data_IF_403635044491
#
_entry.id   IF_403635044491
#
_cell.length_a   1.000
_cell.length_b   1.000
_cell.length_c   1.000
_cell.angle_alpha   90.00
_cell.angle_beta   90.00
_cell.angle_gamma   90.00
#
_symmetry.space_group_name_H-M   'P 1'
#
loop_
_entity.id
_entity.type
_entity.pdbx_description
1 polymer ?
#
# COMPACT_ATOMS: atom_id res chain seq x y z
N UNK A 1 -9.96 23.20 9.37
CA UNK A 1 -8.74 23.08 9.75
C UNK A 1 -8.64 22.51 11.22
N UNK A 2 -9.64 21.07 11.13
CA UNK A 2 -9.81 20.43 12.33
C UNK A 2 -9.89 18.89 12.58
N UNK A 3 -10.22 18.65 11.39
CA UNK A 3 -10.13 16.99 10.73
C UNK A 3 -8.89 16.74 10.56
N UNK A 4 -7.57 17.20 10.24
CA UNK A 4 -6.30 17.34 10.25
C UNK A 4 -5.38 17.09 11.31
N UNK A 5 -6.19 17.30 12.59
CA UNK A 5 -5.27 16.96 13.28
C UNK A 5 -5.61 15.88 13.92
N UNK A 6 -6.88 15.49 13.79
CA UNK A 6 -6.98 14.26 14.96
C UNK A 6 -6.38 13.49 13.72
N UNK A 7 -6.34 13.38 12.69
CA UNK A 7 -5.51 12.07 11.60
C UNK A 7 -4.29 12.27 12.39
N UNK A 8 -3.26 13.44 12.41
CA UNK A 8 -2.01 13.21 12.99
C UNK A 8 -1.51 12.98 13.94
N UNK A 9 -2.86 13.18 15.35
CA UNK A 9 -2.12 12.50 16.35
C UNK A 9 -2.21 11.10 16.87
N UNK A 10 -3.62 10.45 15.57
CA UNK A 10 -3.90 9.09 15.78
C UNK A 10 -2.96 8.51 15.25
N UNK A 11 -1.84 9.60 13.62
CA UNK A 11 -1.08 8.56 13.31
C UNK A 11 0.48 8.60 13.73
N UNK A 12 0.66 9.64 15.01
CA UNK A 12 1.81 9.43 16.22
C UNK A 12 1.73 8.26 16.57
N UNK A 13 0.15 8.05 17.14
CA UNK A 13 -0.11 7.05 18.41
C UNK A 13 0.18 5.69 17.96
N UNK A 14 -0.04 5.47 16.60
CA UNK A 14 -0.04 4.15 16.25
C UNK A 14 1.49 3.94 16.20
N UNK A 15 2.54 4.90 15.21
CA UNK A 15 4.23 4.46 15.49
C UNK A 15 4.11 4.42 16.78
N UNK A 16 4.03 5.05 17.98
CA UNK A 16 4.53 4.55 19.34
C UNK A 16 4.10 2.79 19.53
N UNK A 17 2.55 2.89 19.14
CA UNK A 17 2.04 1.31 19.73
C UNK A 17 2.84 -0.06 18.71
N UNK A 18 2.58 0.27 17.44
CA UNK A 18 3.43 -0.23 16.72
C UNK A 18 3.94 0.03 15.38
N UNK A 19 4.97 -0.51 14.90
CA UNK A 19 6.14 -0.09 14.04
C UNK A 19 5.33 -0.64 12.84
N UNK A 20 5.24 -2.07 13.09
CA UNK A 20 4.52 -2.73 11.90
C UNK A 20 3.04 -1.74 11.09
N UNK A 21 2.36 -1.55 11.74
CA UNK A 21 1.27 -0.73 11.74
C UNK A 21 1.60 0.72 11.48
N UNK A 22 2.21 0.80 11.74
CA UNK A 22 2.84 2.19 11.14
C UNK A 22 3.72 1.92 9.74
N UNK A 23 4.46 1.44 9.49
CA UNK A 23 5.36 0.73 8.66
C UNK A 23 3.97 0.36 7.34
N UNK A 24 3.46 -0.29 7.84
CA UNK A 24 2.05 -0.71 6.85
C UNK A 24 1.36 0.66 6.22
N UNK A 25 1.12 1.17 7.24
CA UNK A 25 0.17 2.74 7.13
C UNK A 25 0.60 3.39 5.87
N UNK A 26 1.87 3.96 6.29
CA UNK A 26 3.27 4.48 5.24
C UNK A 26 3.10 3.97 4.07
N UNK A 27 3.51 2.68 3.86
CA UNK A 27 3.43 2.33 2.81
C UNK A 27 2.34 2.08 1.58
N UNK A 28 1.00 2.28 2.42
CA UNK A 28 -0.13 1.97 1.87
C UNK A 28 -0.69 2.98 1.07
N UNK A 29 -0.35 4.24 1.61
CA UNK A 29 -0.52 5.29 1.29
C UNK A 29 -0.39 5.97 -0.03
N UNK A 30 0.44 5.09 -0.41
CA UNK A 30 1.19 5.06 -2.16
C UNK A 30 1.01 4.48 -3.25
N UNK A 31 -0.33 3.47 -2.84
CA UNK A 31 -1.42 2.75 -3.95
C UNK A 31 -2.72 3.36 -4.17
N UNK A 32 -3.66 2.84 -5.06
CA UNK A 32 -4.80 3.24 -4.99
C UNK A 32 -5.56 3.28 -3.76
N UNK A 33 -6.57 3.82 -3.15
CA UNK A 33 -6.60 3.86 -2.06
C UNK A 33 -8.03 2.51 -1.74
N UNK A 34 -8.82 1.73 -3.01
CA UNK A 34 -9.53 0.99 -2.61
C UNK A 34 -9.23 -0.30 -2.89
N UNK A 35 -9.64 -1.78 -2.54
CA UNK A 35 -9.07 -2.93 -3.25
C UNK A 35 -7.45 -3.40 -2.99
N UNK A 36 -7.62 -2.64 -1.64
CA UNK A 36 -5.63 -2.96 -1.33
C UNK A 36 -6.08 -4.90 -1.12
N UNK A 37 -5.33 -5.34 -1.71
CA UNK A 37 -4.88 -6.73 -1.49
C UNK A 37 -4.29 -7.14 -0.20
N UNK A 38 -4.49 -8.62 0.54
CA UNK A 38 -4.06 -8.96 1.81
C UNK A 38 -2.54 -9.04 1.37
N UNK A 39 -2.45 -9.32 0.55
CA UNK A 39 -1.12 -9.39 -0.18
C UNK A 39 0.07 -9.01 -0.37
N UNK A 40 -0.51 -7.32 -0.68
CA UNK A 40 0.22 -6.24 -1.05
C UNK A 40 0.63 -5.62 0.68
N UNK A 41 -0.60 -5.59 1.33
CA UNK A 41 -0.24 -5.50 2.40
C UNK A 41 0.90 -6.35 3.19
N UNK A 42 0.64 -7.59 3.57
CA UNK A 42 1.91 -8.54 3.87
C UNK A 42 3.13 -8.18 3.06
N UNK A 43 3.49 -7.80 1.63
CA UNK A 43 4.74 -7.11 1.31
C UNK A 43 4.95 -5.60 1.41
N UNK A 44 4.18 -4.89 2.43
CA UNK A 44 5.03 -4.21 2.88
C UNK A 44 5.72 -4.10 4.27
N UNK A 45 5.23 -5.53 5.26
CA UNK A 45 6.44 -5.86 6.10
C UNK A 45 7.31 -6.39 5.89
N UNK A 46 7.63 -7.60 4.55
CA UNK A 46 8.63 -8.01 4.23
C UNK A 46 8.36 -9.50 4.68
N UNK A 47 9.21 -10.60 4.06
CA UNK A 47 9.01 -11.90 4.31
C UNK A 47 9.34 -12.30 5.32
N UNK A 48 9.58 -12.17 6.10
CA UNK A 48 10.64 -12.43 7.53
C UNK A 48 9.21 -12.26 8.96
N UNK A 49 8.06 -11.29 8.30
CA UNK A 49 7.05 -11.44 9.65
C UNK A 49 6.41 -12.76 9.29
N UNK A 50 5.67 -12.99 10.61
CA UNK A 50 5.05 -14.51 10.57
C UNK A 50 3.34 -13.32 10.18
N UNK A 51 2.31 -14.66 9.67
CA UNK A 51 1.30 -14.41 9.35
C UNK A 51 0.67 -13.65 10.47
N UNK A 52 0.62 -14.09 12.08
CA UNK A 52 -0.28 -13.59 12.92
C UNK A 52 0.22 -12.34 13.51
N UNK A 53 1.45 -11.85 13.15
CA UNK A 53 1.90 -10.09 13.71
C UNK A 53 1.28 -9.14 12.74
N UNK A 54 1.06 -9.78 10.79
CA UNK A 54 0.43 -8.82 9.81
C UNK A 54 -0.50 -8.58 10.40
N UNK A 55 -1.46 -10.10 10.31
CA UNK A 55 -2.86 -9.87 11.19
C UNK A 55 -3.47 -8.98 12.22
N UNK A 56 -1.91 -8.76 13.31
CA UNK A 56 -2.51 -8.30 14.41
C UNK A 56 -2.04 -6.46 14.44
N UNK A 57 -1.09 -6.01 13.07
CA UNK A 57 -0.95 -5.04 13.00
C UNK A 57 -2.13 -4.49 11.78
N UNK A 58 -2.56 -5.05 10.94
CA UNK A 58 -4.10 -5.07 10.16
C UNK A 58 -5.50 -4.83 11.18
N UNK A 59 -5.35 -5.30 12.31
CA UNK A 59 -6.04 -5.23 13.44
C UNK A 59 -6.02 -3.80 13.85
N UNK A 60 -4.94 -3.32 14.61
CA UNK A 60 -4.45 -2.16 14.94
C UNK A 60 -5.23 -1.53 13.79
N UNK A 61 -4.78 -1.03 12.43
CA UNK A 61 -5.12 0.00 12.18
C UNK A 61 -6.33 0.07 11.63
N UNK A 62 -7.43 -1.15 11.73
CA UNK A 62 -8.61 -1.56 11.68
C UNK A 62 -9.67 -0.59 12.85
N UNK A 63 -8.79 -0.94 14.33
CA UNK A 63 -9.36 -0.85 15.68
C UNK A 63 -8.96 1.19 15.46
N UNK A 64 -7.70 1.89 14.72
CA UNK A 64 -8.17 3.27 15.01
C UNK A 64 -8.95 4.02 13.31
N UNK A 65 -9.54 2.93 12.71
CA UNK A 65 -10.30 3.16 11.72
C UNK A 65 -9.40 3.58 10.42
N UNK A 66 -8.00 3.31 10.15
CA UNK A 66 -7.13 3.57 9.21
C UNK A 66 -7.55 2.75 8.11
N UNK A 67 -7.92 1.82 8.22
CA UNK A 67 -8.06 0.62 7.19
C UNK A 67 -9.46 0.09 7.47
N UNK A 68 -10.08 0.13 6.40
CA UNK A 68 -11.53 -0.99 6.05
C UNK A 68 -11.73 -1.61 5.55
N UNK A 69 -12.19 -3.03 6.00
CA UNK A 69 -12.37 -4.64 5.39
C UNK A 69 -13.26 -4.07 4.26
N UNK A 70 -12.98 -4.59 2.82
CA UNK A 70 -13.49 -4.60 1.46
C UNK A 70 -13.95 -5.59 1.67
N UNK A 71 -15.16 -6.71 1.46
CA UNK A 71 -15.61 -7.90 0.93
C UNK A 71 -14.84 -8.68 -0.07
N UNK A 72 -14.41 -9.66 0.29
CA UNK A 72 -14.29 -10.99 -1.01
C UNK A 72 -15.31 -11.01 -1.60
N UNK A 73 -15.11 -10.72 -2.92
CA UNK A 73 -16.07 -11.30 -3.93
C UNK A 73 -15.04 -12.60 -4.40
N UNK A 74 -15.72 -13.65 -3.80
CA UNK A 74 -15.25 -14.99 -4.41
C UNK A 74 -14.35 -15.38 -3.62
N UNK A 75 -14.31 -16.34 -2.26
CA UNK A 75 -13.53 -17.83 -1.76
C UNK A 75 -12.13 -17.25 -1.63
N UNK A 76 -11.18 -15.89 -1.57
CA UNK A 76 -10.02 -15.05 -1.51
C UNK A 76 -10.19 -14.38 -0.41
N UNK A 77 -8.83 -13.93 -0.11
CA UNK A 77 -8.65 -12.88 1.33
C UNK A 77 -9.11 -11.54 1.13
N UNK A 78 -9.24 -10.93 1.88
CA UNK A 78 -10.26 -9.30 2.07
C UNK A 78 -9.36 -8.56 1.13
N UNK A 79 -9.90 -7.89 0.59
CA UNK A 79 -9.68 -6.51 0.43
C UNK A 79 -9.68 -5.04 0.91
N UNK A 80 -9.10 -4.26 1.16
CA UNK A 80 -9.04 -2.94 2.05
C UNK A 80 -8.35 -1.94 1.43
N UNK A 81 -9.58 -1.00 2.14
CA UNK A 81 -9.38 0.73 2.00
C UNK A 81 -8.80 1.35 2.85
N UNK A 82 -7.94 2.28 2.29
CA UNK A 82 -7.43 3.20 3.14
C UNK A 82 -8.11 4.60 2.71
N UNK A 83 -8.73 5.35 3.38
CA UNK A 83 -9.79 6.21 3.53
C UNK A 83 -8.57 7.78 2.88
N UNK A 84 -8.94 8.41 1.45
CA UNK A 84 -8.31 9.46 1.09
C UNK A 84 -7.65 10.37 2.13
N UNK A 85 -8.48 10.67 2.89
CA UNK A 85 -8.15 11.60 3.88
C UNK A 85 -6.57 11.35 4.78
N UNK A 86 -7.15 9.78 5.26
CA UNK A 86 -6.33 8.94 5.72
C UNK A 86 -4.54 9.07 5.21
N UNK A 87 -4.67 8.86 3.64
CA UNK A 87 -3.91 8.77 2.73
C UNK A 87 -3.00 10.30 2.88
N UNK A 88 -3.78 11.01 2.97
CA UNK A 88 -3.40 12.40 2.53
C UNK A 88 -2.34 12.93 3.33
N UNK A 89 -3.06 12.62 5.27
CA UNK A 89 -2.33 13.30 6.27
C UNK A 89 -1.46 12.42 6.73
N UNK A 90 -1.30 10.71 6.26
CA UNK A 90 0.02 9.73 6.38
C UNK A 90 1.32 10.81 5.87
N UNK A 91 1.15 10.82 4.09
CA UNK A 91 1.74 11.35 3.48
C UNK A 91 2.21 12.68 3.91
N UNK A 92 1.08 13.71 4.09
CA UNK A 92 1.67 15.18 4.98
C UNK A 92 2.49 14.79 5.97
N UNK A 93 2.36 13.64 7.04
CA UNK A 93 3.23 13.84 8.26
C UNK A 93 4.77 13.26 8.30
N UNK A 94 4.91 12.61 6.83
CA UNK A 94 6.27 11.79 6.20
C UNK A 94 7.40 13.76 6.27
N UNK A 95 8.53 13.53 6.27
CA UNK A 95 9.49 13.82 6.13
C UNK A 95 10.11 13.84 4.50
N UNK A 96 10.58 14.69 3.84
CA UNK A 96 11.03 14.31 2.59
C UNK A 96 11.39 12.70 2.02
N UNK A 97 13.05 12.77 2.96
CA UNK A 97 13.37 11.60 3.06
C UNK A 97 12.93 10.64 3.35
N UNK A 98 11.78 10.24 4.25
CA UNK A 98 10.78 9.02 4.01
C UNK A 98 9.17 8.82 3.02
N UNK A 99 8.82 10.10 2.50
CA UNK A 99 8.12 10.52 1.62
C UNK A 99 9.22 9.37 -0.04
N UNK A 100 10.44 9.81 0.12
CA UNK A 100 10.77 9.53 -1.14
C UNK A 100 11.02 7.84 -0.75
N UNK A 101 11.39 7.72 0.37
CA UNK A 101 11.81 6.53 0.87
C UNK A 101 10.63 4.99 0.80
N UNK A 102 9.44 5.69 1.54
CA UNK A 102 7.90 5.03 1.58
C UNK A 102 7.40 4.82 0.16
N UNK A 103 7.61 5.67 -0.65
CA UNK A 103 7.18 5.79 -2.33
C UNK A 103 7.91 4.84 -3.31
N UNK A 104 9.14 5.26 -2.80
CA UNK A 104 10.37 3.62 -3.63
C UNK A 104 9.74 2.66 -3.26
N UNK A 105 9.68 1.94 -1.79
CA UNK A 105 9.39 0.74 -1.49
C UNK A 105 7.90 0.00 -2.06
N UNK A 106 7.12 1.37 -2.03
CA UNK A 106 5.82 1.00 -3.36
C UNK A 106 5.46 0.89 -4.03
N UNK A 107 6.65 0.98 -4.70
CA UNK A 107 6.84 1.05 -6.03
C UNK A 107 7.20 -0.04 -6.14
N UNK A 108 8.75 -0.32 -5.38
CA UNK A 108 9.11 -2.06 -5.88
C UNK A 108 7.99 -2.76 -5.12
N UNK A 109 7.11 -2.98 -4.44
CA UNK A 109 6.32 -3.72 -4.53
C UNK A 109 5.53 -3.88 -5.33
N UNK A 110 5.13 -3.33 -6.41
CA UNK A 110 4.16 -3.24 -7.20
C UNK A 110 5.28 -4.20 -8.52
N UNK A 111 6.76 -3.96 -8.60
CA UNK A 111 7.16 -4.09 -9.75
C UNK A 111 7.07 -6.07 -9.25
N UNK A 112 7.79 -5.94 -7.90
CA UNK A 112 7.81 -7.29 -7.57
C UNK A 112 6.35 -8.59 -7.64
N UNK A 113 5.04 -7.97 -7.26
CA UNK A 113 3.63 -8.46 -7.08
C UNK A 113 3.25 -8.48 -8.50
N UNK A 114 3.65 -6.75 -9.44
CA UNK A 114 2.71 -7.15 -10.34
C UNK A 114 2.78 -7.88 -11.67
N UNK A 115 1.74 -8.87 -11.66
CA UNK A 115 2.09 -10.36 -12.81
C UNK A 115 2.70 -9.89 -14.49
N UNK A 116 3.25 -10.44 -14.98
CA UNK A 116 3.18 -10.60 -16.59
C UNK A 116 1.64 -10.98 -16.85
N UNK A 117 1.33 -10.46 -17.76
CA UNK A 117 -0.03 -10.39 -18.40
C UNK A 117 0.44 -11.46 -19.25
N UNK A 118 -0.61 -12.24 -18.75
CA UNK A 118 -1.09 -13.93 -19.43
C UNK A 118 -2.60 -14.04 -19.20
N UNK A 119 -3.04 -15.53 -19.70
CA UNK A 119 -5.02 -15.42 -19.49
C UNK A 119 -4.84 -15.77 -18.47
N UNK A 120 -3.78 -16.66 -17.81
CA UNK A 120 -4.03 -17.40 -16.45
C UNK A 120 -3.82 -16.35 -14.77
N UNK A 121 -3.09 -14.93 -15.35
CA UNK A 121 -2.75 -13.84 -14.75
C UNK A 121 -3.65 -12.62 -14.47
N UNK A 122 -4.93 -12.68 -15.70
CA UNK A 122 -5.57 -11.97 -15.67
C UNK A 122 -6.38 -11.35 -14.77
N UNK A 123 -7.01 -11.86 -13.89
CA UNK A 123 -7.73 -11.38 -12.88
C UNK A 123 -6.50 -10.54 -11.69
N UNK A 124 -5.64 -11.11 -11.72
CA UNK A 124 -4.19 -10.49 -10.55
C UNK A 124 -3.77 -9.37 -11.33
N UNK A 125 -3.70 -8.91 -12.80
CA UNK A 125 -3.59 -7.73 -13.59
C UNK A 125 -4.80 -6.37 -13.47
N UNK A 126 -6.33 -7.60 -13.10
CA UNK A 126 -7.20 -6.19 -12.94
C UNK A 126 -7.09 -6.08 -11.65
N UNK A 127 -6.76 -6.27 -10.74
CA UNK A 127 -6.71 -6.35 -8.90
C UNK A 127 -5.15 -5.02 -8.63
N UNK A 128 -4.30 -5.95 -9.48
CA UNK A 128 -2.93 -5.17 -9.20
C UNK A 128 -2.64 -3.52 -10.31
N UNK A 129 -3.48 -3.16 -11.01
CA UNK A 129 -3.39 -2.22 -12.05
C UNK A 129 -3.68 -1.10 -11.20
N UNK A 130 -4.46 -1.00 -10.62
CA UNK A 130 -5.01 0.97 -10.07
C UNK A 130 -3.58 1.15 -9.13
N UNK A 131 -3.01 -0.44 -8.23
CA UNK A 131 -2.12 0.02 -7.61
C UNK A 131 -0.91 0.47 -7.82
N UNK A 132 -0.64 -0.26 -9.25
CA UNK A 132 0.36 0.05 -10.21
C UNK A 132 0.48 1.41 -10.82
N UNK A 133 -0.98 1.81 -11.36
CA UNK A 133 -0.97 3.09 -11.92
C UNK A 133 -0.81 4.42 -11.03
N UNK A 134 -0.87 4.48 -9.82
CA UNK A 134 -0.92 5.42 -8.37
C UNK A 134 0.72 5.34 -8.43
N UNK A 135 1.60 4.10 -8.21
CA UNK A 135 2.84 4.30 -8.00
C UNK A 135 3.72 4.80 -9.29
N UNK A 136 3.42 4.29 -10.45
CA UNK A 136 4.40 4.71 -11.51
C UNK A 136 4.18 6.18 -11.80
N UNK A 137 3.14 6.79 -11.34
CA UNK A 137 2.80 8.54 -11.44
C UNK A 137 3.91 8.96 -10.29
N UNK A 138 4.49 7.87 -9.62
CA UNK A 138 5.63 8.97 -8.82
C UNK A 138 7.01 8.71 -9.18
N UNK A 139 7.05 10.36 -9.91
CA UNK A 139 8.57 10.16 -10.72
C UNK A 139 9.88 10.21 -9.30
N UNK A 140 9.44 11.13 -8.31
CA UNK A 140 10.18 11.18 -7.23
C UNK A 140 10.80 10.21 -6.47
N UNK A 141 9.89 8.88 -6.36
CA UNK A 141 9.85 7.68 -5.90
C UNK A 141 11.78 7.51 -5.57
N UNK A 142 12.06 6.79 -4.38
CA UNK A 142 13.35 6.29 -4.72
C UNK A 142 13.36 5.12 -5.57
N UNK A 143 14.51 4.84 -6.34
CA UNK A 143 14.75 3.97 -6.94
C UNK A 143 14.10 3.77 -8.44
N UNK A 144 12.93 5.11 -8.65
CA UNK A 144 12.23 5.03 -9.54
C UNK A 144 12.87 4.91 -11.24
N UNK A 145 13.67 4.89 -11.21
CA UNK A 145 14.85 4.75 -12.81
C UNK A 145 15.16 3.78 -12.86
N UNK A 146 14.69 2.65 -12.15
CA UNK A 146 15.00 1.14 -12.25
C UNK A 146 13.65 0.49 -12.39
N UNK A 147 12.88 0.96 -11.34
CA UNK A 147 11.83 -0.07 -10.98
C UNK A 147 10.43 0.01 -11.90
N UNK A 148 10.42 1.67 -12.28
CA UNK A 148 9.10 2.12 -13.09
C UNK A 148 9.32 1.59 -14.80
N UNK A 149 10.39 1.36 -15.28
CA UNK A 149 10.40 1.07 -17.10
C UNK A 149 10.06 -1.09 -16.86
N UNK A 150 10.56 -1.67 -15.70
CA UNK A 150 9.76 -2.88 -15.63
C UNK A 150 8.35 -3.14 -15.23
N UNK A 151 8.07 -2.20 -14.37
CA UNK A 151 6.66 -2.11 -13.71
C UNK A 151 5.72 -1.87 -15.07
N UNK A 152 5.81 -0.99 -15.84
CA UNK A 152 5.28 -0.44 -17.04
C UNK A 152 5.23 -1.41 -18.22
N UNK A 153 6.69 -2.24 -18.02
CA UNK A 153 6.59 -2.78 -19.35
C UNK A 153 6.02 -4.23 -18.95
N UNK A 154 5.58 -4.73 -17.58
CA UNK A 154 4.67 -5.83 -16.88
C UNK A 154 3.17 -5.15 -17.53
N UNK A 155 2.70 -3.91 -16.73
CA UNK A 155 1.87 -3.39 -17.38
C UNK A 155 1.64 -3.45 -18.82
N UNK A 156 2.35 -3.11 -19.71
CA UNK A 156 1.83 -2.86 -21.79
C UNK A 156 1.73 -4.24 -21.61
N UNK A 157 2.31 -5.52 -21.21
CA UNK A 157 2.07 -6.60 -21.95
C UNK A 157 0.44 -7.34 -21.49
N UNK A 158 -0.30 -6.23 -20.92
CA UNK A 158 -1.57 -6.56 -20.21
C UNK A 158 -2.75 -5.85 -21.05
N UNK A 159 -2.48 -5.34 -21.76
CA UNK A 159 -3.35 -4.44 -22.79
C UNK A 159 -2.67 -5.13 -24.48
#
# INVERSE_FOLDING_TARGET
>A
MYIDLIWFISIENIAKESPWSERILNIIAFFDNKGIPFELIKASIGSTCSENKILLAISRLTDYSFLQVQRAVDEGMPTYEQHRLVQLATRCALSEAQFLSFSGEALKIMTDLFPIGTHETRNSCILYLPHALKTAKRRQAEGYQNQAPLLLQHMGRYY
#
